data_IF_001558685686
#
_entry.id   IF_001558685686
#
_cell.length_a   1.000
_cell.length_b   1.000
_cell.length_c   1.000
_cell.angle_alpha   90.00
_cell.angle_beta   90.00
_cell.angle_gamma   90.00
#
_symmetry.space_group_name_H-M   'P 1'
#
loop_
_entity.id
_entity.type
_entity.pdbx_description
1 polymer ?
#
# COMPACT_ATOMS: atom_id res chain seq x y z
N UNK A 1 14.99 14.47 22.21
CA UNK A 1 15.25 13.54 21.60
C UNK A 1 15.54 12.34 22.33
N UNK A 2 14.70 11.23 21.65
CA UNK A 2 15.14 9.85 21.08
C UNK A 2 15.68 9.02 20.50
N UNK A 3 16.50 7.93 21.41
CA UNK A 3 17.22 6.92 20.53
C UNK A 3 16.04 5.92 19.56
N UNK A 4 16.48 5.89 18.04
CA UNK A 4 15.97 4.81 17.45
C UNK A 4 16.40 3.78 17.80
N UNK A 5 16.57 2.39 18.16
CA UNK A 5 16.87 1.01 18.19
C UNK A 5 16.88 1.16 16.78
N UNK A 6 17.92 0.65 16.02
CA UNK A 6 18.39 0.67 14.73
C UNK A 6 17.85 -1.05 14.47
N UNK A 7 16.51 -1.46 14.61
CA UNK A 7 16.35 -2.94 14.19
C UNK A 7 16.94 -2.96 12.48
N UNK A 8 17.47 -3.91 12.23
CA UNK A 8 17.95 -4.49 10.79
C UNK A 8 16.56 -4.34 10.24
N UNK A 9 16.17 -3.69 9.02
CA UNK A 9 14.84 -4.46 8.17
C UNK A 9 14.60 -5.95 7.93
N UNK A 10 13.70 -6.23 8.49
CA UNK A 10 13.31 -8.23 8.14
C UNK A 10 12.54 -7.68 6.64
N UNK A 11 13.23 -8.70 5.91
CA UNK A 11 12.38 -8.90 4.56
C UNK A 11 10.96 -9.49 4.73
N UNK A 12 9.98 -8.92 4.49
CA UNK A 12 8.77 -9.42 4.74
C UNK A 12 8.21 -9.67 3.11
N UNK A 13 7.82 -11.30 3.03
CA UNK A 13 6.68 -10.94 1.21
C UNK A 13 5.14 -10.74 1.58
N UNK A 14 5.06 -9.52 0.85
CA UNK A 14 3.75 -8.71 0.92
C UNK A 14 3.01 -8.62 -0.48
N UNK A 15 1.76 -9.65 -0.40
CA UNK A 15 0.76 -9.25 -1.70
C UNK A 15 -0.19 -7.66 -1.51
N UNK A 16 0.19 -7.66 -2.86
CA UNK A 16 -1.06 -6.03 -2.88
C UNK A 16 -2.06 -6.64 -3.56
N UNK A 17 -3.29 -6.88 -3.51
CA UNK A 17 -4.95 -6.91 -4.08
C UNK A 17 -5.26 -5.49 -4.13
N UNK A 18 -6.44 -5.48 -5.10
CA UNK A 18 -7.25 -4.88 -5.98
C UNK A 18 -8.51 -5.91 -6.31
N UNK A 19 -9.42 -4.96 -5.51
CA UNK A 19 -11.03 -6.00 -6.01
C UNK A 19 -11.83 -4.74 -7.09
N UNK A 20 -12.21 -5.05 -7.67
CA UNK A 20 -12.75 -4.42 -8.87
C UNK A 20 -14.39 -3.95 -7.85
N UNK A 21 -14.99 -4.91 -7.53
CA UNK A 21 -16.06 -4.94 -6.72
C UNK A 21 -16.04 -4.05 -5.92
N UNK A 22 -14.64 -3.45 -5.28
CA UNK A 22 -14.63 -2.75 -4.09
C UNK A 22 -13.65 -1.39 -4.95
N UNK A 23 -13.66 -0.42 -5.56
CA UNK A 23 -13.25 -0.30 -6.39
C UNK A 23 -12.55 0.87 -5.41
N UNK A 24 -12.46 1.59 -4.84
CA UNK A 24 -12.00 2.56 -3.62
C UNK A 24 -10.66 1.83 -2.73
N UNK A 25 -10.45 0.30 -2.52
CA UNK A 25 -9.52 -0.12 -1.42
C UNK A 25 -8.58 -0.86 -2.31
N UNK A 26 -7.59 -0.53 -1.44
CA UNK A 26 -6.07 -1.60 -1.78
C UNK A 26 -6.20 -2.77 -0.24
N UNK A 27 -5.60 -3.49 -0.89
CA UNK A 27 -5.31 -4.38 0.63
C UNK A 27 -3.82 -4.61 0.35
N UNK A 28 -3.13 -4.71 1.27
CA UNK A 28 -1.70 -5.15 1.64
C UNK A 28 -1.68 -6.46 2.51
N UNK A 29 -1.57 -7.67 1.77
CA UNK A 29 -1.20 -8.59 3.08
C UNK A 29 0.28 -9.29 3.27
N UNK A 30 0.43 -8.91 4.63
CA UNK A 30 1.77 -9.29 4.82
C UNK A 30 1.72 -10.59 5.60
N UNK A 31 3.38 -11.27 4.49
CA UNK A 31 2.76 -12.75 4.99
C UNK A 31 4.30 -13.25 6.09
N UNK A 32 3.87 -13.05 7.39
CA UNK A 32 5.81 -12.70 7.80
C UNK A 32 6.54 -14.26 7.93
N UNK A 33 5.73 -15.40 7.60
CA UNK A 33 6.14 -16.79 8.06
C UNK A 33 5.32 -17.38 8.62
N UNK A 34 4.59 -17.13 9.58
CA UNK A 34 3.62 -17.60 10.33
C UNK A 34 2.46 -17.72 10.05
N UNK A 35 1.71 -18.69 10.77
CA UNK A 35 0.25 -19.06 10.00
C UNK A 35 -1.02 -17.28 10.31
N UNK A 36 -0.53 -16.25 10.57
CA UNK A 36 -0.58 -15.24 11.26
C UNK A 36 -0.58 -14.16 9.42
N UNK A 37 -1.75 -14.13 9.06
CA UNK A 37 -1.73 -13.18 8.28
C UNK A 37 -2.14 -12.09 8.49
N UNK A 38 -1.73 -10.64 8.44
CA UNK A 38 -1.73 -8.84 8.84
C UNK A 38 -1.79 -8.64 7.00
N UNK A 39 -2.95 -8.27 7.50
CA UNK A 39 -3.93 -7.74 6.31
C UNK A 39 -4.16 -5.88 6.60
N UNK A 40 -4.16 -5.30 5.82
CA UNK A 40 -4.20 -3.68 5.87
C UNK A 40 -5.25 -3.36 4.31
N UNK A 41 -6.28 -2.67 4.58
CA UNK A 41 -6.95 -1.68 3.55
C UNK A 41 -7.14 -0.46 4.31
N UNK A 42 -6.51 -0.05 2.60
CA UNK A 42 -6.49 1.77 2.16
C UNK A 42 -7.30 2.08 0.96
N UNK A 43 -7.68 3.54 1.21
CA UNK A 43 -7.93 3.77 0.12
C UNK A 43 -6.75 3.37 -1.45
N UNK A 44 -6.98 3.70 -1.99
CA UNK A 44 -6.46 3.43 -3.53
C UNK A 44 -6.08 4.99 -3.73
N UNK A 45 -6.87 5.80 -3.89
CA UNK A 45 -6.33 7.43 -3.89
C UNK A 45 -5.01 7.43 -2.90
N UNK A 46 -5.44 6.89 -1.79
CA UNK A 46 -4.05 7.19 -0.86
C UNK A 46 -2.77 6.69 -0.77
N UNK A 47 -2.81 5.70 -1.61
CA UNK A 47 -1.83 4.75 -2.82
C UNK A 47 -1.09 6.07 -3.51
N UNK A 48 -2.41 6.24 -4.56
CA UNK A 48 -2.08 6.89 -5.64
C UNK A 48 -1.06 8.20 -4.95
N UNK A 49 -1.60 8.92 -4.02
CA UNK A 49 -1.03 10.05 -3.91
C UNK A 49 0.28 10.06 -3.07
N UNK A 50 0.28 8.87 -2.39
CA UNK A 50 1.85 8.69 -1.16
C UNK A 50 2.70 8.24 -2.15
N UNK A 51 2.77 7.60 -3.00
CA UNK A 51 3.94 7.36 -4.36
C UNK A 51 4.44 8.52 -4.74
N UNK A 52 3.68 9.80 -4.80
CA UNK A 52 4.28 11.08 -5.12
C UNK A 52 4.52 12.36 -4.24
N UNK A 53 3.73 11.96 -3.05
CA UNK A 53 4.03 12.98 -2.05
C UNK A 53 3.48 12.36 -0.79
N UNK A 54 4.33 13.02 0.81
CA UNK A 54 3.41 12.27 1.58
C UNK A 54 2.18 13.08 1.97
N UNK A 55 1.52 11.75 2.31
CA UNK A 55 0.00 11.71 2.12
C UNK A 55 -0.50 11.08 3.22
N UNK A 56 -1.58 10.78 4.00
CA UNK A 56 -2.45 10.06 4.60
C UNK A 56 -2.01 10.71 6.56
N UNK A 57 -3.64 10.42 6.27
CA UNK A 57 -3.58 10.81 8.27
C UNK A 57 -4.35 9.76 9.06
N UNK A 58 -3.55 9.78 10.03
CA UNK A 58 -4.06 8.62 11.38
C UNK A 58 -3.29 7.61 11.30
N UNK A 59 -3.74 6.55 10.41
CA UNK A 59 -3.39 4.94 10.98
C UNK A 59 -2.80 4.34 9.56
N UNK A 60 -2.74 5.01 8.55
CA UNK A 60 -1.71 5.11 7.31
C UNK A 60 -1.48 6.29 6.85
N UNK A 61 -0.04 6.71 6.71
CA UNK A 61 0.77 7.35 5.95
C UNK A 61 1.56 6.57 5.44
N UNK A 62 1.75 7.84 3.50
CA UNK A 62 2.56 7.02 2.23
C UNK A 62 3.65 8.25 1.92
N UNK A 63 4.23 7.60 1.64
CA UNK A 63 5.53 8.66 1.17
C UNK A 63 6.54 8.29 0.40
N UNK A 64 7.15 9.13 -0.96
CA UNK A 64 8.13 8.41 -1.69
C UNK A 64 9.27 8.64 -0.62
N UNK A 65 10.18 7.81 -1.31
CA UNK A 65 12.33 8.30 -0.86
C UNK A 65 12.95 7.36 -1.58
N UNK A 66 13.91 7.91 -1.74
CA UNK A 66 15.35 7.33 -2.76
C UNK A 66 16.70 6.57 -1.63
N UNK A 67 16.63 5.35 -1.88
CA UNK A 67 17.73 4.57 -1.19
C UNK A 67 18.84 4.57 -2.23
N UNK A 68 20.07 5.34 -2.33
CA UNK A 68 21.16 4.63 -3.10
C UNK A 68 20.91 4.27 -4.47
N UNK A 69 19.79 5.82 -5.16
CA UNK A 69 19.31 5.90 -6.76
C UNK A 69 18.13 4.89 -6.88
N UNK A 70 17.77 4.20 -5.95
CA UNK A 70 16.35 3.17 -5.65
C UNK A 70 15.33 3.76 -5.52
N UNK A 71 14.61 3.95 -5.86
CA UNK A 71 12.97 4.74 -5.63
C UNK A 71 12.33 3.92 -4.84
N UNK A 72 11.53 4.04 -3.40
CA UNK A 72 11.05 3.48 -2.80
C UNK A 72 9.68 4.13 -2.32
N UNK A 73 8.76 3.72 -2.33
CA UNK A 73 7.45 4.13 -1.41
C UNK A 73 7.55 3.42 -0.33
N UNK A 74 7.61 4.19 0.99
CA UNK A 74 7.40 3.53 2.42
C UNK A 74 5.53 3.79 2.69
N UNK A 75 5.16 3.28 3.27
CA UNK A 75 3.87 2.90 4.02
C UNK A 75 4.09 3.11 5.58
N UNK A 76 3.33 3.51 6.46
CA UNK A 76 3.79 3.41 7.89
C UNK A 76 1.84 3.03 7.78
N UNK A 77 1.97 1.97 8.50
CA UNK A 77 0.60 1.32 9.81
C UNK A 77 1.07 1.43 11.15
N UNK A 78 -0.30 1.87 11.73
CA UNK A 78 -0.67 1.93 12.91
C UNK A 78 -1.58 1.14 13.91
N UNK A 79 -1.78 0.53 15.08
CA UNK A 79 -2.82 0.07 15.34
C UNK A 79 -2.57 0.03 17.02
N UNK A 80 -3.70 0.71 17.43
CA UNK A 80 -2.99 1.07 18.78
C UNK A 80 -1.47 2.36 18.87
N UNK A 81 -0.76 1.55 20.03
CA UNK A 81 0.53 1.74 20.44
C UNK A 81 1.52 1.56 19.46
N UNK A 82 1.21 0.88 18.24
CA UNK A 82 2.29 -0.57 17.57
C UNK A 82 1.95 0.97 16.62
N UNK A 83 3.46 0.42 16.16
CA UNK A 83 3.75 1.30 14.26
C UNK A 83 4.89 0.92 13.52
N UNK A 84 4.39 0.21 12.50
CA UNK A 84 5.60 -0.53 11.71
C UNK A 84 5.68 0.51 10.25
N UNK A 85 7.02 0.26 9.60
CA UNK A 85 7.04 1.22 8.59
C UNK A 85 7.37 -0.47 7.58
N UNK A 86 7.39 0.07 6.61
CA UNK A 86 7.50 -0.91 5.35
C UNK A 86 7.92 -0.27 3.76
N UNK A 87 9.10 -0.83 3.06
CA UNK A 87 9.54 -0.29 2.26
C UNK A 87 9.32 -0.81 0.90
N UNK A 88 8.55 -0.70 -0.08
CA UNK A 88 8.38 -1.11 -1.38
C UNK A 88 9.51 -0.55 -2.59
N UNK A 89 9.26 -1.26 -3.68
CA UNK A 89 9.80 -0.62 -4.54
C UNK A 89 8.94 0.34 -5.02
N UNK A 90 9.34 1.47 -5.61
CA UNK A 90 8.50 2.36 -6.52
C UNK A 90 8.13 1.82 -7.79
N UNK A 91 8.88 0.83 -8.46
CA UNK A 91 8.11 0.14 -9.59
C UNK A 91 7.14 -0.86 -9.76
N UNK A 92 7.13 -1.39 -8.23
CA UNK A 92 6.17 -2.63 -7.95
C UNK A 92 4.88 -1.40 -7.68
N UNK A 93 5.39 -0.75 -7.08
CA UNK A 93 3.64 0.43 -6.60
C UNK A 93 3.34 0.96 -7.91
N UNK A 94 4.05 1.22 -8.71
CA UNK A 94 3.78 2.06 -10.15
C UNK A 94 2.89 1.15 -10.96
N UNK A 95 3.42 -0.28 -11.13
CA UNK A 95 3.02 -1.47 -11.60
C UNK A 95 1.54 -2.02 -11.52
N UNK A 96 1.29 -1.95 -9.94
CA UNK A 96 0.35 -2.47 -9.58
C UNK A 96 -0.87 -1.26 -9.80
N UNK A 97 -0.18 -0.03 -9.64
CA UNK A 97 -1.51 0.91 -9.75
C UNK A 97 -2.00 1.34 -11.24
N UNK A 98 -1.03 1.00 -12.07
CA UNK A 98 -0.93 0.84 -13.73
C UNK A 98 -2.20 -0.53 -13.83
N UNK A 99 -2.07 -1.07 -12.99
CA UNK A 99 -2.86 -2.87 -13.45
C UNK A 99 -4.18 -2.27 -13.00
N UNK A 100 -4.31 -1.43 -12.05
CA UNK A 100 -5.52 -1.47 -11.15
C UNK A 100 -6.38 0.09 -12.26
N UNK A 101 -6.02 0.50 -12.79
CA UNK A 101 -6.04 1.85 -13.64
C UNK A 101 -6.76 1.42 -14.65
N UNK A 102 -6.26 0.43 -15.55
CA UNK A 102 -7.16 -0.53 -16.54
C UNK A 102 -8.14 -1.48 -16.14
N UNK A 103 -8.32 -1.89 -15.10
CA UNK A 103 -9.41 -2.34 -14.29
C UNK A 103 -10.58 -1.32 -14.41
N UNK A 104 -10.62 -0.57 -13.70
CA UNK A 104 -10.94 1.06 -13.49
C UNK A 104 -10.09 2.65 -12.92
N UNK A 105 -10.62 3.13 -13.83
CA UNK A 105 -9.80 4.20 -13.47
C UNK A 105 -9.48 4.80 -12.55
N UNK A 106 -8.68 5.38 -11.96
CA UNK A 106 -8.72 6.43 -11.30
C UNK A 106 -9.72 7.77 -11.21
N UNK A 107 -10.53 8.05 -10.45
CA UNK A 107 -11.93 8.85 -10.31
C UNK A 107 -12.86 8.41 -11.40
N UNK A 108 -12.95 7.29 -11.95
CA UNK A 108 -14.72 6.58 -12.61
C UNK A 108 -14.57 5.92 -11.45
N UNK A 109 -14.31 5.35 -10.54
CA UNK A 109 -14.52 4.40 -9.58
C UNK A 109 -16.51 3.71 -8.96
N UNK A 110 -16.86 5.20 -9.20
CA UNK A 110 -18.12 5.47 -8.94
C UNK A 110 -19.50 4.69 -10.31
N UNK A 111 -18.69 4.84 -11.65
CA UNK A 111 -19.19 4.02 -12.95
C UNK A 111 -19.10 2.60 -12.58
N UNK A 112 -18.33 2.28 -11.97
CA UNK A 112 -18.17 0.72 -11.68
C UNK A 112 -18.34 -0.21 -10.49
N UNK A 113 -19.22 0.94 -9.51
CA UNK A 113 -19.96 -0.09 -8.44
C UNK A 113 -21.34 -0.21 -8.99
N UNK A 114 -20.95 -1.71 -9.20
CA UNK A 114 -22.30 -2.04 -9.52
C UNK A 114 -22.39 -3.25 -11.05
N UNK A 115 -20.82 -3.34 -11.27
CA UNK A 115 -20.81 -4.05 -12.48
C UNK A 115 -19.66 -5.30 -11.98
N UNK A 116 -20.36 -6.27 -11.54
CA UNK A 116 -19.44 -7.39 -11.18
C UNK A 116 -18.60 -7.80 -12.23
N UNK A 117 -17.72 -8.19 -11.25
CA UNK A 117 -16.34 -8.27 -12.55
C UNK A 117 -14.89 -9.24 -11.74
N UNK A 118 -15.58 -10.51 -11.33
CA UNK A 118 -14.65 -11.37 -11.16
C UNK A 118 -13.14 -11.27 -12.13
N UNK A 119 -12.22 -10.54 -11.59
CA UNK A 119 -10.77 -11.28 -12.05
C UNK A 119 -9.65 -11.77 -11.06
N UNK A 120 -9.30 -12.96 -11.16
CA UNK A 120 -8.39 -14.16 -10.57
C UNK A 120 -7.01 -13.69 -11.27
#
# INVERSE_FOLDING_TARGET
MALLEEEAPLPVVTDLRYDSTDPFSVFMVFNAGTDMVIEWEFGRELLDSGRRRLTGLGDVQIWPAEIRGHGLVYMSFRSGWEKFVVAASAVAIDEFMERTAEVVPLGEERSFLGVEGFVR
#
